data_IF_055780711556
#
_entry.id   IF_055780711556
#
_cell.length_a   1.000
_cell.length_b   1.000
_cell.length_c   1.000
_cell.angle_alpha   90.00
_cell.angle_beta   90.00
_cell.angle_gamma   90.00
#
_symmetry.space_group_name_H-M   'P 1'
#
loop_
_entity.id
_entity.type
_entity.pdbx_description
1 polymer ?
#
# COMPACT_ATOMS: atom_id res chain seq x y z
N UNK A 1 -2.04 -9.24 16.28
CA UNK A 1 -2.00 -7.67 15.79
C UNK A 1 -2.82 -7.64 17.03
N UNK A 2 -2.30 -6.48 17.93
CA UNK A 2 -3.81 -5.96 18.70
C UNK A 2 -4.33 -5.18 18.38
N UNK A 3 -5.53 -4.88 17.90
CA UNK A 3 -6.05 -3.73 17.58
C UNK A 3 -8.00 -3.75 17.96
N UNK A 4 -8.14 -2.96 18.85
CA UNK A 4 -9.72 -2.89 19.55
C UNK A 4 -10.81 -3.01 18.14
N UNK A 5 -10.84 -2.04 17.00
CA UNK A 5 -11.75 -2.14 16.37
C UNK A 5 -12.02 -3.69 15.33
N UNK A 6 -10.92 -4.40 15.23
CA UNK A 6 -11.54 -5.23 14.43
C UNK A 6 -12.48 -6.35 15.46
N UNK A 7 -12.30 -6.74 16.65
CA UNK A 7 -13.58 -7.21 17.59
C UNK A 7 -14.68 -6.90 17.43
N UNK A 8 -14.84 -5.52 16.77
CA UNK A 8 -16.43 -5.01 16.39
C UNK A 8 -16.74 -5.08 14.69
N UNK A 9 -15.64 -5.55 14.17
CA UNK A 9 -16.29 -5.38 12.88
C UNK A 9 -16.74 -6.87 12.76
N UNK A 10 -18.10 -6.75 11.79
CA UNK A 10 -18.87 -7.81 11.34
C UNK A 10 -18.64 -7.83 9.72
N UNK A 11 -18.72 -9.11 9.21
CA UNK A 11 -19.06 -9.64 7.98
C UNK A 11 -19.65 -9.23 6.95
N UNK A 12 -21.15 -9.89 7.58
CA UNK A 12 -22.25 -9.17 6.90
C UNK A 12 -22.33 -8.00 6.52
N UNK A 13 -21.60 -6.52 7.12
CA UNK A 13 -21.83 -5.41 6.68
C UNK A 13 -20.87 -4.96 5.53
N UNK A 14 -20.09 -5.95 4.98
CA UNK A 14 -18.40 -5.58 3.92
C UNK A 14 -18.84 -6.56 3.09
N UNK A 15 -18.99 -7.72 2.98
CA UNK A 15 -18.78 -8.66 2.01
C UNK A 15 -19.65 -9.81 1.97
N UNK A 16 -20.18 -10.36 0.79
CA UNK A 16 -20.83 -11.47 0.30
C UNK A 16 -19.98 -12.79 0.62
N UNK A 17 -19.00 -12.89 0.41
CA UNK A 17 -18.14 -14.03 -0.10
C UNK A 17 -18.07 -14.54 1.86
N UNK A 18 -17.31 -13.80 2.32
CA UNK A 18 -17.25 -14.10 4.18
C UNK A 18 -18.35 -13.85 4.99
N UNK A 19 -18.90 -15.36 5.18
CA UNK A 19 -19.68 -14.90 6.60
C UNK A 19 -19.68 -14.77 7.86
N UNK A 20 -18.55 -15.56 8.17
CA UNK A 20 -17.57 -15.45 9.34
C UNK A 20 -16.83 -14.82 9.90
N UNK A 21 -16.85 -13.60 11.31
CA UNK A 21 -16.60 -13.04 11.52
C UNK A 21 -15.19 -13.26 11.74
N UNK A 22 -14.64 -14.75 12.86
CA UNK A 22 -13.01 -14.65 13.11
C UNK A 22 -12.46 -14.72 12.01
N UNK A 23 -12.95 -15.55 10.34
CA UNK A 23 -11.86 -15.48 9.12
C UNK A 23 -11.92 -14.20 8.40
N UNK A 24 -12.72 -13.17 8.73
CA UNK A 24 -12.95 -11.87 8.07
C UNK A 24 -11.74 -11.45 8.89
N UNK A 25 -11.45 -11.33 10.12
CA UNK A 25 -10.68 -11.06 11.45
C UNK A 25 -9.25 -11.01 10.73
N UNK A 26 -8.94 -12.31 10.35
CA UNK A 26 -8.19 -13.31 10.52
C UNK A 26 -7.65 -12.99 8.81
N UNK A 27 -8.34 -12.39 7.99
CA UNK A 27 -7.69 -12.18 6.88
C UNK A 27 -7.28 -10.85 6.97
N UNK A 28 -7.68 -10.13 7.50
CA UNK A 28 -7.35 -8.33 8.09
C UNK A 28 -6.11 -7.97 8.03
N UNK A 29 -6.39 -9.44 10.08
CA UNK A 29 -4.79 -9.40 10.53
C UNK A 29 -3.76 -10.14 9.38
N UNK A 30 -3.58 -10.91 8.61
CA UNK A 30 -3.29 -11.40 7.87
C UNK A 30 -2.66 -9.93 6.68
N UNK A 31 -3.29 -9.37 5.69
CA UNK A 31 -3.20 -8.55 4.72
C UNK A 31 -2.32 -7.15 5.82
N UNK A 32 -2.73 -6.78 6.25
CA UNK A 32 -1.78 -5.78 7.47
C UNK A 32 -0.50 -6.12 8.34
N UNK A 33 -0.17 -7.39 8.30
CA UNK A 33 1.05 -8.00 8.69
C UNK A 33 1.89 -8.58 7.76
N UNK A 34 1.24 -8.66 6.53
CA UNK A 34 1.91 -9.05 5.42
C UNK A 34 2.61 -8.51 4.14
N UNK A 35 1.45 -7.90 3.31
CA UNK A 35 1.50 -6.99 2.30
C UNK A 35 1.34 -5.25 2.99
N UNK A 36 0.59 -4.88 3.71
CA UNK A 36 0.62 -3.75 3.79
C UNK A 36 1.78 -2.62 4.29
N UNK A 37 2.87 -3.87 5.80
CA UNK A 37 3.46 -2.79 5.97
C UNK A 37 4.49 -2.54 4.87
N UNK A 38 4.68 -3.34 4.22
CA UNK A 38 5.54 -2.58 2.52
C UNK A 38 4.78 -2.10 1.20
N UNK A 39 3.34 -2.41 1.12
CA UNK A 39 3.08 -1.41 0.43
C UNK A 39 1.57 -0.95 0.66
N UNK A 40 1.75 0.18 1.99
CA UNK A 40 0.09 0.67 2.44
C UNK A 40 -0.28 1.44 1.34
N UNK A 41 -1.59 1.28 1.03
CA UNK A 41 -2.18 1.85 0.04
C UNK A 41 -3.44 2.83 0.84
N UNK A 42 -3.58 2.93 1.99
CA UNK A 42 -4.57 3.91 3.03
C UNK A 42 -4.14 3.62 3.97
N UNK A 43 -4.60 4.93 4.88
CA UNK A 43 -4.40 4.82 6.77
C UNK A 43 -4.96 3.94 7.57
N UNK A 44 -4.39 3.04 7.96
CA UNK A 44 -4.89 1.32 8.37
C UNK A 44 -5.88 1.59 9.78
N UNK A 45 -5.96 2.66 10.73
CA UNK A 45 -6.55 3.22 11.83
C UNK A 45 -8.25 3.47 11.19
N UNK A 46 -7.71 4.67 10.45
CA UNK A 46 -9.11 5.35 9.62
C UNK A 46 -10.18 4.36 9.25
N UNK A 47 -9.42 3.47 8.55
CA UNK A 47 -9.56 2.16 7.63
C UNK A 47 -10.75 1.44 8.19
N UNK A 48 -9.85 0.85 9.31
CA UNK A 48 -10.20 -0.44 10.49
C UNK A 48 -11.56 0.43 11.41
N UNK A 49 -11.65 2.23 11.77
CA UNK A 49 -12.05 2.63 12.43
C UNK A 49 -13.88 2.63 11.95
N UNK A 50 -13.74 2.95 10.67
CA UNK A 50 -14.82 3.20 9.92
C UNK A 50 -15.41 2.43 9.67
N UNK A 51 -14.97 0.71 9.05
CA UNK A 51 -14.93 -0.41 9.00
C UNK A 51 -15.69 -0.69 10.25
N UNK A 52 -15.62 -0.63 11.40
CA UNK A 52 -15.88 -0.87 13.21
C UNK A 52 -17.19 -0.51 12.92
N UNK A 53 -17.32 0.78 12.74
CA UNK A 53 -18.43 1.74 13.07
C UNK A 53 -19.82 1.97 11.77
N UNK A 54 -19.53 0.84 10.39
CA UNK A 54 -20.14 0.91 9.61
C UNK A 54 -20.07 2.32 8.71
N UNK A 55 -19.57 3.38 8.47
CA UNK A 55 -19.13 4.34 7.73
C UNK A 55 -17.90 3.88 7.12
N UNK A 56 -18.70 5.09 5.77
CA UNK A 56 -17.29 4.87 3.78
C UNK A 56 -17.13 5.68 3.72
N UNK A 57 -16.17 6.31 4.67
CA UNK A 57 -15.11 8.22 4.35
C UNK A 57 -14.23 7.38 4.31
N UNK A 58 -13.65 6.24 5.01
CA UNK A 58 -12.09 5.73 4.66
C UNK A 58 -12.56 4.27 4.27
N UNK A 59 -13.27 3.66 4.30
CA UNK A 59 -13.53 2.37 3.66
C UNK A 59 -15.12 2.11 3.01
N UNK A 60 -14.75 1.48 2.06
CA UNK A 60 -15.37 0.86 1.27
C UNK A 60 -16.03 -0.45 1.05
N UNK A 61 -16.86 -1.13 0.33
CA UNK A 61 -16.81 -2.52 -0.35
C UNK A 61 -16.04 -2.73 -1.37
N UNK A 62 -15.93 -1.72 -1.97
CA UNK A 62 -14.90 -2.21 -3.50
C UNK A 62 -13.18 -2.15 -2.08
N UNK A 63 -12.88 -1.30 -2.07
CA UNK A 63 -11.30 -1.83 -0.84
C UNK A 63 -11.60 -2.98 -0.35
N UNK A 64 -12.52 -3.27 0.65
CA UNK A 64 -12.71 -4.48 1.81
C UNK A 64 -12.20 -5.77 0.80
N UNK A 65 -13.18 -5.97 -0.56
CA UNK A 65 -12.72 -7.33 -0.93
C UNK A 65 -11.42 -6.67 -1.90
N UNK A 66 -10.79 -5.91 -2.08
CA UNK A 66 -9.33 -5.78 -2.60
C UNK A 66 -8.44 -5.94 -1.68
N UNK A 67 -8.92 -5.61 -0.40
CA UNK A 67 -7.74 -6.40 0.85
C UNK A 67 -8.03 -7.20 1.20
N UNK A 68 -9.04 -8.04 1.08
CA UNK A 68 -9.49 -9.65 1.30
C UNK A 68 -9.01 -10.58 0.34
N UNK A 69 -8.85 -9.89 -1.08
CA UNK A 69 -7.99 -11.07 -2.70
C UNK A 69 -6.56 -10.58 -2.05
N UNK A 70 -5.92 -9.61 -1.59
CA UNK A 70 -4.72 -9.64 -1.31
C UNK A 70 -3.97 -10.43 0.12
N UNK A 71 -5.10 -10.31 0.90
CA UNK A 71 -4.87 -11.03 2.28
C UNK A 71 -4.57 -12.85 1.86
N UNK A 72 -5.55 -12.95 0.65
CA UNK A 72 -5.64 -14.73 0.21
C UNK A 72 -3.99 -14.97 -0.10
N UNK A 73 -3.67 -14.03 -0.43
CA UNK A 73 -1.84 -14.33 -0.98
C UNK A 73 -0.86 -15.00 0.38
N UNK A 74 -1.18 -13.91 1.67
CA UNK A 74 -0.38 -14.23 2.91
C UNK A 74 -0.86 -15.32 3.88
N UNK A 75 -2.34 -15.85 3.16
CA UNK A 75 -2.73 -16.42 4.52
C UNK A 75 -2.74 -17.90 4.51
N UNK A 76 -2.34 -18.60 5.70
CA UNK A 76 -1.56 -19.72 5.02
C UNK A 76 -2.53 -20.87 5.25
N UNK A 77 -3.80 -20.51 5.69
CA UNK A 77 -5.24 -22.07 6.04
C UNK A 77 -5.88 -21.70 4.55
N UNK A 78 -5.18 -20.65 3.62
CA UNK A 78 -6.11 -21.18 2.44
C UNK A 78 -5.60 -21.78 1.46
N UNK A 79 -5.97 -23.46 1.32
CA UNK A 79 -5.53 -24.71 0.07
C UNK A 79 -5.55 -23.81 -0.96
N UNK A 80 -4.43 -24.18 -1.84
CA UNK A 80 -4.48 -23.79 -3.23
C UNK A 80 -3.99 -22.33 -3.42
N UNK A 81 -3.57 -21.20 -2.64
CA UNK A 81 -3.62 -20.43 -2.60
C UNK A 81 -2.23 -19.49 -3.84
N UNK A 82 -1.55 -20.91 -4.56
CA UNK A 82 -0.97 -20.09 -6.31
C UNK A 82 -1.70 -20.75 -7.05
N UNK A 83 -2.92 -20.89 -7.02
CA UNK A 83 -4.25 -21.18 -8.15
C UNK A 83 -5.17 -19.63 -8.17
N UNK A 84 -4.38 -19.19 -8.42
CA UNK A 84 -5.02 -17.43 -8.42
C UNK A 84 -5.89 -17.85 -9.08
N UNK A 85 -6.16 -18.31 -10.52
CA UNK A 85 -7.07 -18.70 -11.70
C UNK A 85 -8.29 -19.36 -11.28
N UNK A 86 -8.10 -20.07 -9.69
CA UNK A 86 -9.19 -21.19 -9.64
C UNK A 86 -10.18 -20.16 -8.90
N UNK A 87 -11.07 -20.43 -9.82
CA UNK A 87 -12.67 -19.58 -9.10
C UNK A 87 -13.17 -19.63 -8.05
N UNK A 88 -13.07 -21.39 -7.49
CA UNK A 88 -13.36 -21.74 -6.03
C UNK A 88 -12.26 -21.05 -5.22
N UNK A 89 -11.19 -20.79 -5.56
CA UNK A 89 -10.66 -20.09 -3.81
C UNK A 89 -10.85 -18.67 -3.82
N UNK A 90 -11.00 -18.68 -2.55
CA UNK A 90 -11.49 -17.34 -1.62
C UNK A 90 -10.97 -15.87 -2.35
N UNK A 91 -9.41 -16.17 -2.66
CA UNK A 91 -8.66 -14.76 -3.47
C UNK A 91 -9.36 -14.55 -4.59
N UNK A 92 -9.75 -15.66 -5.77
CA UNK A 92 -10.41 -15.35 -6.72
C UNK A 92 -11.40 -14.59 -6.55
N UNK A 93 -12.39 -14.93 -5.92
CA UNK A 93 -13.71 -14.78 -5.34
C UNK A 93 -14.29 -12.83 -4.93
N UNK A 94 -12.80 -13.25 -3.79
CA UNK A 94 -13.00 -11.61 -3.32
C UNK A 94 -12.19 -10.48 -4.82
N UNK A 95 -11.41 -10.90 -5.80
CA UNK A 95 -10.86 -10.20 -6.33
C UNK A 95 -12.24 -10.08 -7.13
N UNK A 96 -12.75 -10.96 -7.81
CA UNK A 96 -13.94 -10.75 -8.90
C UNK A 96 -15.21 -10.05 -8.44
N UNK A 97 -15.03 -9.97 -6.86
CA UNK A 97 -15.89 -9.21 -6.69
C UNK A 97 -15.36 -7.68 -6.64
N UNK A 98 -14.13 -7.25 -6.18
CA UNK A 98 -13.39 -6.65 -5.88
C UNK A 98 -13.79 -5.66 -7.65
N UNK A 99 -13.41 -6.54 -8.48
CA UNK A 99 -13.50 -5.71 -10.19
C UNK A 99 -14.90 -5.36 -10.56
N UNK A 100 -16.23 -6.97 -10.16
CA UNK A 100 -17.30 -6.16 -10.22
C UNK A 100 -17.92 -4.76 -9.82
N UNK A 101 -16.84 -4.62 -8.50
CA UNK A 101 -17.59 -2.94 -7.61
C UNK A 101 -16.46 -2.10 -8.30
N UNK A 102 -15.19 -2.43 -8.97
CA UNK A 102 -14.62 -1.08 -9.64
C UNK A 102 -15.13 -0.89 -11.22
N UNK A 103 -15.82 -1.46 -11.48
CA UNK A 103 -16.43 -1.03 -13.35
C UNK A 103 -17.86 -0.64 -12.43
N UNK A 104 -18.24 -0.55 -10.94
CA UNK A 104 -19.98 -0.13 -11.19
C UNK A 104 -19.28 1.49 -10.56
N UNK A 105 -17.49 1.65 -9.50
CA UNK A 105 -17.30 3.11 -9.32
C UNK A 105 -16.63 3.84 -10.36
N UNK A 106 -16.19 3.29 -11.59
CA UNK A 106 -15.90 3.74 -13.02
C UNK A 106 -16.44 5.36 -13.16
N UNK A 107 -15.31 6.24 -13.33
CA UNK A 107 -16.09 7.73 -13.50
C UNK A 107 -16.17 8.24 -11.93
N UNK A 108 -16.57 7.54 -10.97
CA UNK A 108 -16.91 8.24 -9.40
C UNK A 108 -15.34 8.48 -8.55
N UNK A 109 -14.52 9.39 -8.89
CA UNK A 109 -13.40 9.35 -8.44
C UNK A 109 -13.37 9.74 -6.96
N UNK A 110 -13.32 8.70 -5.56
CA UNK A 110 -12.94 9.32 -4.41
C UNK A 110 -11.99 8.62 -3.75
N UNK A 111 -11.69 8.76 -2.37
CA UNK A 111 -10.28 8.15 -1.81
C UNK A 111 -10.62 7.23 -1.65
N UNK A 112 -11.22 6.22 -1.34
CA UNK A 112 -11.22 4.83 -1.05
C UNK A 112 -10.98 4.22 -2.62
N UNK A 113 -12.06 4.30 -3.49
CA UNK A 113 -11.05 4.17 -5.00
C UNK A 113 -10.14 3.72 -5.72
N UNK A 114 -9.80 5.56 -5.28
CA UNK A 114 -8.12 5.25 -5.58
C UNK A 114 -7.41 4.07 -4.47
N UNK A 115 -7.99 4.51 -3.20
CA UNK A 115 -7.16 3.13 -2.49
C UNK A 115 -7.44 1.16 -2.93
N UNK A 116 -8.51 1.52 -3.44
CA UNK A 116 -8.70 0.04 -3.92
C UNK A 116 -7.73 -0.30 -5.35
N UNK A 117 -7.53 0.31 -6.38
CA UNK A 117 -6.72 0.48 -7.39
C UNK A 117 -5.55 0.34 -6.86
N UNK A 118 -4.85 0.65 -5.87
CA UNK A 118 -3.70 0.68 -5.33
C UNK A 118 -3.56 -0.79 -4.67
N UNK A 119 -4.09 -1.60 -4.13
CA UNK A 119 -4.06 -2.76 -3.18
C UNK A 119 -4.45 -3.50 -4.54
N UNK A 120 -5.33 -3.35 -5.64
CA UNK A 120 -5.77 -4.18 -6.75
C UNK A 120 -4.56 -4.54 -7.73
N UNK A 121 -3.68 -3.18 -7.68
CA UNK A 121 -2.61 -3.26 -8.55
C UNK A 121 -1.38 -4.16 -7.66
N UNK A 122 -1.30 -4.84 -6.79
CA UNK A 122 -0.66 -5.31 -5.75
C UNK A 122 -1.28 -6.37 -5.80
N UNK A 123 -2.45 -6.61 -5.93
CA UNK A 123 -2.77 -8.39 -6.17
C UNK A 123 -2.09 -8.77 -7.76
N UNK A 124 -2.23 -7.77 -8.60
CA UNK A 124 -2.34 -8.36 -9.81
C UNK A 124 -0.71 -8.56 -10.36
N UNK A 125 0.16 -7.69 -9.62
CA UNK A 125 1.81 -7.86 -9.58
C UNK A 125 1.45 -9.25 -8.81
N UNK A 126 1.15 -9.26 -7.54
CA UNK A 126 1.31 -10.68 -7.31
C UNK A 126 0.80 -11.92 -7.61
N UNK A 127 0.04 -12.15 -8.79
CA UNK A 127 -0.44 -12.50 -9.68
C UNK A 127 0.52 -13.23 -11.36
N UNK A 128 1.65 -12.10 -11.36
CA UNK A 128 2.31 -12.06 -12.82
C UNK A 128 1.45 -11.83 -13.54
N UNK A 129 0.61 -10.96 -13.24
CA UNK A 129 -0.57 -9.93 -14.29
C UNK A 129 -0.68 -8.33 -14.22
N UNK A 130 0.94 -8.18 -14.27
CA UNK A 130 1.69 -6.86 -14.36
C UNK A 130 1.43 -5.39 -14.90
N UNK A 131 0.72 -6.29 -16.15
CA UNK A 131 0.21 -4.75 -17.22
C UNK A 131 -0.90 -4.89 -16.67
N UNK A 132 -1.78 -5.32 -16.24
CA UNK A 132 -3.70 -5.02 -15.71
C UNK A 132 -3.58 -4.21 -14.19
N UNK A 133 -2.57 -5.26 -13.82
CA UNK A 133 -2.01 -3.87 -12.07
C UNK A 133 -1.54 -2.60 -12.91
N UNK A 134 -0.70 -2.66 -14.06
CA UNK A 134 -0.56 -1.03 -14.32
C UNK A 134 -1.34 -0.36 -14.82
N UNK A 135 -2.71 -1.12 -15.27
CA UNK A 135 -4.07 -0.34 -15.52
C UNK A 135 -4.44 0.58 -14.37
N UNK A 136 -4.73 -0.78 -13.56
CA UNK A 136 -5.37 0.37 -12.12
C UNK A 136 -4.77 1.34 -11.92
N UNK A 137 -2.77 1.13 -11.73
CA UNK A 137 -2.00 2.21 -11.21
C UNK A 137 -2.68 3.56 -12.23
N UNK A 138 -2.41 3.37 -13.50
CA UNK A 138 -2.71 4.40 -14.42
C UNK A 138 -4.27 5.43 -13.86
N UNK A 139 -5.32 4.24 -13.82
CA UNK A 139 -6.81 4.77 -13.22
C UNK A 139 -6.85 5.58 -11.96
N UNK A 140 -6.18 4.84 -11.63
CA UNK A 140 -5.55 5.74 -9.95
C UNK A 140 -4.90 7.23 -9.83
N UNK A 141 -4.08 7.06 -10.32
CA UNK A 141 -3.09 8.38 -11.06
C UNK A 141 -4.75 9.74 -11.63
N UNK A 142 -5.31 8.97 -12.49
CA UNK A 142 -6.07 9.96 -13.12
C UNK A 142 -6.96 10.03 -11.96
N UNK A 143 -8.00 9.31 -11.49
CA UNK A 143 -8.71 9.75 -10.25
C UNK A 143 -7.95 10.35 -9.39
N UNK A 144 -6.83 10.65 -8.93
CA UNK A 144 -6.06 11.76 -7.90
C UNK A 144 -5.56 12.83 -8.50
N UNK A 145 -5.64 12.60 -9.68
CA UNK A 145 -5.60 14.30 -10.56
C UNK A 145 -7.00 14.61 -10.18
N UNK A 146 -8.17 14.04 -10.39
CA UNK A 146 -9.39 14.57 -10.08
C UNK A 146 -9.92 14.91 -8.84
N UNK A 147 -9.54 14.65 -7.86
CA UNK A 147 -9.78 15.04 -6.67
C UNK A 147 -8.56 16.26 -5.84
N UNK A 148 -7.53 16.47 -6.77
CA UNK A 148 -6.80 17.27 -6.15
C UNK A 148 -5.88 16.46 -4.91
N UNK A 149 -5.34 15.30 -5.09
CA UNK A 149 -5.12 14.62 -4.17
C UNK A 149 -3.39 14.49 -4.21
N UNK A 150 -2.81 14.76 -4.84
CA UNK A 150 -1.26 15.25 -4.78
C UNK A 150 -1.03 16.44 -4.29
N UNK A 151 -2.06 17.71 -4.07
CA UNK A 151 -1.51 19.12 -4.02
C UNK A 151 -3.10 19.59 -3.11
N UNK A 152 -3.07 19.22 -1.77
CA UNK A 152 -4.80 19.27 -1.26
C UNK A 152 -4.48 20.68 -0.28
N UNK A 153 -5.22 21.55 -0.11
CA UNK A 153 -5.14 22.37 0.71
C UNK A 153 -5.35 22.21 1.94
N UNK A 154 -4.83 22.32 3.09
CA UNK A 154 -4.66 21.94 4.70
C UNK A 154 -6.28 23.08 5.17
N UNK A 155 -7.38 22.10 5.28
CA UNK A 155 -8.88 22.48 5.37
C UNK A 155 -9.15 22.61 6.92
N UNK A 156 -8.20 22.69 7.43
CA UNK A 156 -8.25 22.26 9.25
C UNK A 156 -8.66 21.09 9.50
N UNK A 157 -9.01 20.08 9.11
CA UNK A 157 -9.40 18.76 9.25
C UNK A 157 -7.68 17.94 9.10
N UNK A 158 -7.65 16.87 10.35
CA UNK A 158 -6.11 16.65 10.26
C UNK A 158 -6.21 15.35 9.88
N UNK A 159 -7.81 14.56 10.23
CA UNK A 159 -7.58 13.29 9.86
C UNK A 159 -8.10 13.40 8.27
N UNK A 160 -8.56 14.26 7.61
CA UNK A 160 -8.84 14.15 6.28
C UNK A 160 -7.40 14.65 5.70
N UNK A 161 -6.24 15.48 6.19
CA UNK A 161 -4.99 15.58 6.02
C UNK A 161 -4.37 14.55 5.71
N UNK A 162 -4.24 13.74 6.61
CA UNK A 162 -3.46 12.95 6.92
C UNK A 162 -3.67 11.63 6.05
N UNK A 163 -5.12 10.91 6.14
CA UNK A 163 -5.55 10.24 4.80
C UNK A 163 -5.23 10.50 3.86
N UNK A 164 -5.43 11.51 3.07
CA UNK A 164 -4.52 12.35 1.76
C UNK A 164 -2.94 12.05 1.67
N UNK A 165 -2.70 12.75 2.35
CA UNK A 165 -1.26 12.37 2.51
C UNK A 165 -0.77 11.31 2.49
N UNK A 166 -0.94 10.40 3.32
CA UNK A 166 -0.93 8.75 3.42
C UNK A 166 -1.10 7.97 1.98
N UNK A 167 -2.42 8.00 1.68
CA UNK A 167 -2.61 7.69 -0.38
C UNK A 167 -1.98 8.18 -0.71
N UNK A 168 -1.31 9.80 -1.43
CA UNK A 168 -0.87 10.25 -2.49
C UNK A 168 0.96 9.70 -2.14
N UNK A 169 1.05 9.34 -1.20
CA UNK A 169 2.61 8.82 -1.43
C UNK A 169 2.69 7.48 -1.68
N UNK A 170 1.75 6.82 -0.73
CA UNK A 170 1.38 5.11 -0.90
C UNK A 170 1.17 4.89 -2.82
N UNK A 171 0.20 6.15 -3.21
CA UNK A 171 0.04 5.54 -5.30
C UNK A 171 1.34 6.40 -5.60
N UNK A 172 1.96 7.67 -5.28
CA UNK A 172 3.34 7.62 -5.77
C UNK A 172 4.61 6.59 -5.82
N UNK A 173 4.48 6.01 -4.40
CA UNK A 173 5.87 4.70 -4.23
C UNK A 173 5.16 3.45 -4.49
N UNK A 174 3.90 3.09 -5.01
CA UNK A 174 3.87 1.67 -5.52
C UNK A 174 3.94 1.80 -7.30
N UNK A 175 3.61 3.08 -7.71
CA UNK A 175 3.76 3.09 -9.11
C UNK A 175 5.12 3.31 -9.45
N UNK A 176 5.81 3.97 -8.68
CA UNK A 176 7.59 3.61 -8.77
C UNK A 176 8.21 2.62 -8.79
N UNK A 177 7.72 1.68 -7.62
CA UNK A 177 8.18 0.33 -7.60
C UNK A 177 7.85 -0.22 -8.92
N UNK A 178 6.48 -0.47 -9.02
CA UNK A 178 5.68 -0.95 -10.34
C UNK A 178 7.05 -0.39 -11.47
N UNK A 179 7.03 0.50 -11.84
CA UNK A 179 7.92 1.08 -13.31
C UNK A 179 9.16 0.85 -13.34
N UNK A 180 9.90 0.83 -11.97
CA UNK A 180 11.00 0.16 -11.92
C UNK A 180 11.28 -1.28 -11.93
N UNK A 181 10.18 -2.00 -12.11
CA UNK A 181 10.20 -3.75 -11.89
C UNK A 181 10.24 -3.69 -13.32
N UNK A 182 8.84 -3.10 -14.08
CA UNK A 182 8.52 -3.73 -14.94
C UNK A 182 9.79 -3.07 -16.30
N UNK A 183 10.45 -2.18 -15.94
CA UNK A 183 11.40 -1.05 -16.95
C UNK A 183 10.41 -0.62 -17.77
N UNK A 184 9.40 0.27 -17.56
CA UNK A 184 9.02 1.45 -18.10
C UNK A 184 8.87 2.80 -17.54
N UNK A 185 8.59 3.68 -17.93
CA UNK A 185 9.04 5.15 -17.65
C UNK A 185 7.44 5.13 -16.46
N UNK A 186 7.64 6.14 -15.19
CA UNK A 186 6.93 6.40 -14.24
C UNK A 186 5.38 6.56 -14.97
N UNK A 187 4.30 6.82 -14.14
CA UNK A 187 3.49 7.26 -14.32
C UNK A 187 2.97 8.58 -13.53
N UNK A 188 3.84 8.75 -12.51
CA UNK A 188 4.29 9.93 -11.74
C UNK A 188 5.75 10.53 -12.11
N UNK A 189 5.85 11.72 -12.87
CA UNK A 189 7.63 11.83 -12.83
C UNK A 189 8.09 12.68 -11.52
N UNK A 190 7.55 13.19 -10.55
CA UNK A 190 7.19 13.98 -9.90
C UNK A 190 6.16 13.34 -8.10
N UNK A 191 6.90 13.59 -7.18
CA UNK A 191 6.61 13.24 -5.89
C UNK A 191 5.30 13.93 -5.86
N UNK A 192 4.42 13.74 -4.59
CA UNK A 192 2.93 14.70 -4.32
C UNK A 192 3.89 15.42 -3.30
N UNK A 193 3.13 17.07 -3.65
CA UNK A 193 3.36 18.15 -3.13
C UNK A 193 3.06 18.05 -1.85
N UNK A 194 2.25 17.63 -1.14
CA UNK A 194 1.55 17.47 0.11
C UNK A 194 2.95 16.54 0.49
N UNK A 195 3.04 17.40 1.91
CA UNK A 195 4.24 16.80 2.82
C UNK A 195 3.39 15.67 3.48
N UNK A 196 4.43 14.60 4.00
CA UNK A 196 4.47 13.33 4.68
C UNK A 196 4.29 14.12 5.93
N UNK A 197 2.97 13.49 6.61
CA UNK A 197 2.68 13.83 8.42
C UNK A 197 3.95 13.79 9.29
N UNK A 198 4.35 14.70 9.74
CA UNK A 198 5.32 14.88 11.17
C UNK A 198 5.09 14.20 11.97
N UNK A 199 3.80 13.90 12.65
CA UNK A 199 3.60 13.30 13.82
C UNK A 199 3.91 11.47 13.62
N UNK A 200 4.17 11.02 14.52
CA UNK A 200 4.18 9.57 14.35
C UNK A 200 3.02 8.70 13.84
N UNK A 201 1.81 9.14 14.91
CA UNK A 201 0.43 8.83 15.03
C UNK A 201 -0.51 8.78 13.92
N UNK A 202 0.07 9.90 13.02
CA UNK A 202 -0.44 10.12 11.50
C UNK A 202 -0.20 9.02 10.84
N UNK A 203 0.41 7.86 11.01
CA UNK A 203 0.67 6.23 10.01
C UNK A 203 0.03 5.22 10.60
N UNK A 204 -0.88 5.14 11.23
CA UNK A 204 -1.46 3.82 12.10
C UNK A 204 -0.48 2.72 12.84
N UNK A 205 0.26 3.01 13.83
CA UNK A 205 0.86 2.25 14.13
C UNK A 205 1.03 1.16 14.37
N UNK A 206 1.17 -0.02 14.49
CA UNK A 206 1.04 -1.62 14.79
C UNK A 206 1.33 -2.00 16.36
N UNK A 207 0.35 -2.57 17.17
CA UNK A 207 1.02 -3.20 18.69
C UNK A 207 0.51 -4.74 18.18
N UNK A 208 2.04 -5.08 18.94
CA UNK A 208 2.01 -6.90 18.15
C UNK A 208 1.73 -7.41 19.96
N UNK A 209 1.46 -8.40 20.02
CA UNK A 209 1.81 -9.42 20.92
C UNK A 209 2.66 -10.46 20.67
N UNK A 210 3.53 -10.63 21.59
CA UNK A 210 4.31 -11.82 21.21
C UNK A 210 4.82 -12.72 22.56
N UNK A 211 4.38 -14.37 22.28
CA UNK A 211 4.60 -14.96 23.38
C UNK A 211 5.58 -14.70 24.62
N UNK A 212 6.21 -14.42 24.42
CA UNK A 212 7.39 -14.16 25.08
C UNK A 212 8.00 -12.48 25.30
N UNK A 213 6.58 -11.69 25.16
CA UNK A 213 7.40 -10.23 25.46
C UNK A 213 6.08 -10.25 26.18
N UNK A 214 6.54 -9.58 27.88
CA UNK A 214 5.76 -8.76 28.97
C UNK A 214 4.20 -8.39 28.62
N UNK A 215 4.22 -7.65 27.35
CA UNK A 215 2.99 -6.83 27.04
C UNK A 215 2.99 -6.54 25.41
N UNK A 216 1.99 -5.90 25.19
CA UNK A 216 2.32 -5.32 23.36
C UNK A 216 3.44 -4.37 23.21
N UNK A 217 3.62 -4.59 22.30
CA UNK A 217 4.79 -4.00 21.54
C UNK A 217 4.67 -3.36 20.65
N UNK A 218 4.47 -1.55 20.63
CA UNK A 218 4.64 -0.59 19.55
C UNK A 218 5.73 -0.91 18.76
N UNK A 219 5.24 -0.59 16.99
CA UNK A 219 6.57 -1.06 15.89
C UNK A 219 6.88 0.12 15.33
N UNK A 220 6.53 1.57 15.73
CA UNK A 220 6.73 2.87 15.35
C UNK A 220 6.97 2.39 13.42
N UNK A 221 5.88 2.22 12.90
CA UNK A 221 5.39 1.87 11.53
C UNK A 221 5.75 3.17 10.62
N UNK A 222 5.44 5.03 11.54
CA UNK A 222 6.19 5.84 10.87
C UNK A 222 7.82 5.86 10.62
N UNK A 223 8.61 5.54 11.07
CA UNK A 223 9.98 5.09 10.34
C UNK A 223 9.88 4.44 9.61
N UNK A 224 9.11 3.33 9.13
CA UNK A 224 9.29 2.64 7.95
C UNK A 224 8.57 3.27 6.94
N UNK A 225 7.53 3.69 6.93
CA UNK A 225 6.91 4.48 5.74
C UNK A 225 7.89 5.48 5.58
N UNK A 226 7.96 6.41 6.40
CA UNK A 226 9.08 7.40 5.64
C UNK A 226 9.86 6.77 4.58
N UNK A 227 11.21 5.75 5.45
CA UNK A 227 12.39 5.24 4.75
C UNK A 227 11.80 5.12 3.70
N UNK A 228 10.83 4.31 3.18
CA UNK A 228 10.22 3.81 2.17
C UNK A 228 9.64 4.62 1.38
N UNK A 229 9.39 5.64 1.41
CA UNK A 229 8.91 6.88 0.52
C UNK A 229 9.93 7.55 -0.07
N UNK A 230 11.26 7.47 0.85
CA UNK A 230 12.67 8.04 0.46
C UNK A 230 13.12 7.01 -0.37
N UNK A 231 12.88 5.86 -0.01
CA UNK A 231 13.92 4.90 -1.46
C UNK A 231 12.97 4.61 -2.46
N UNK A 232 11.77 4.74 -2.40
CA UNK A 232 10.98 5.14 -3.44
C UNK A 232 10.93 6.16 -4.72
N UNK A 233 11.45 7.21 -3.74
CA UNK A 233 11.34 8.31 -5.01
C UNK A 233 13.15 8.33 -5.61
N UNK A 234 13.63 7.60 -4.88
CA UNK A 234 14.82 6.94 -6.05
C UNK A 234 15.13 5.99 -7.01
N UNK A 235 13.83 4.90 -6.84
CA UNK A 235 13.53 3.82 -7.54
C UNK A 235 12.89 4.81 -8.62
N UNK A 236 12.05 5.68 -8.47
CA UNK A 236 11.08 6.56 -9.42
C UNK A 236 11.99 6.89 -10.47
N UNK A 237 13.15 7.98 -9.82
CA UNK A 237 14.51 9.00 -10.60
C UNK A 237 15.19 7.86 -11.26
N UNK A 238 15.04 7.04 -10.85
CA UNK A 238 15.93 5.51 -11.97
C UNK A 238 14.97 5.50 -12.65
N UNK A 239 13.84 4.48 -12.58
CA UNK A 239 12.83 4.38 -13.70
C UNK A 239 12.55 5.83 -14.58
N UNK A 240 12.47 6.87 -14.12
CA UNK A 240 12.03 8.17 -14.97
C UNK A 240 13.72 8.01 -15.87
N UNK A 241 14.72 8.49 -15.68
CA UNK A 241 16.13 8.30 -16.12
C UNK A 241 16.37 7.51 -17.03
N UNK A 242 15.98 5.90 -17.04
CA UNK A 242 16.40 5.14 -17.71
C UNK A 242 15.18 4.32 -18.76
N UNK A 243 14.00 4.50 -18.17
CA UNK A 243 13.04 3.64 -18.62
C UNK A 243 11.79 5.04 -20.03
N UNK A 244 12.12 6.27 -19.55
CA UNK A 244 11.21 7.33 -20.64
C UNK A 244 12.37 7.39 -22.13
N UNK A 245 11.47 7.60 -23.26
CA UNK A 245 12.13 7.47 -24.57
C UNK A 245 13.20 8.68 -24.69
N UNK A 246 13.91 9.18 -23.23
CA UNK A 246 14.94 9.95 -23.65
C UNK A 246 16.60 9.31 -24.19
N UNK A 247 16.85 9.33 -25.37
CA UNK A 247 18.30 8.85 -25.43
C UNK A 247 18.99 9.91 -24.67
N UNK A 248 19.96 8.65 -24.23
CA UNK A 248 21.35 9.57 -23.17
C UNK A 248 22.56 9.31 -23.97
N UNK A 249 22.93 10.01 -24.10
CA UNK A 249 24.88 9.69 -24.24
C UNK A 249 25.36 9.07 -23.36
N UNK A 250 26.17 7.95 -23.93
CA UNK A 250 26.74 6.78 -22.68
C UNK A 250 27.52 7.50 -21.82
N UNK A 251 28.25 8.65 -21.54
CA UNK A 251 28.75 9.42 -20.55
C UNK A 251 27.51 9.74 -19.53
N UNK A 252 27.20 10.68 -20.31
CA UNK A 252 26.02 10.92 -18.70
C UNK A 252 25.41 10.08 -18.43
N UNK A 253 25.04 8.95 -19.10
CA UNK A 253 24.45 7.53 -18.67
C UNK A 253 25.57 7.05 -17.28
N UNK A 254 27.06 6.78 -17.13
CA UNK A 254 27.96 6.37 -15.82
C UNK A 254 27.84 7.36 -14.79
N UNK A 255 27.77 8.53 -15.14
CA UNK A 255 27.25 9.64 -14.26
C UNK A 255 26.24 9.79 -13.37
N UNK A 256 25.00 9.57 -14.11
CA UNK A 256 23.69 8.97 -13.44
C UNK A 256 23.70 7.93 -12.57
N UNK A 257 23.76 6.77 -13.33
CA UNK A 257 24.41 5.74 -12.21
C UNK A 257 25.18 6.14 -11.25
N UNK A 258 26.32 6.58 -11.14
CA UNK A 258 27.30 7.33 -9.76
C UNK A 258 26.31 7.94 -8.83
N UNK A 259 25.63 8.43 -9.38
CA UNK A 259 24.99 9.77 -8.58
C UNK A 259 23.64 9.01 -8.00
N UNK A 260 23.03 7.73 -8.53
CA UNK A 260 22.41 7.15 -7.85
C UNK A 260 22.52 5.87 -6.80
N UNK A 261 23.77 6.16 -7.29
CA UNK A 261 24.67 4.87 -6.11
C UNK A 261 24.64 5.72 -4.76
N UNK A 262 25.36 6.53 -5.21
CA UNK A 262 25.83 7.76 -3.65
C UNK A 262 24.20 8.25 -3.50
N UNK A 263 23.41 8.12 -3.70
CA UNK A 263 21.83 8.15 -2.86
C UNK A 263 21.40 7.12 -2.60
N UNK A 264 21.52 5.94 -3.23
CA UNK A 264 21.42 4.79 -2.41
C UNK A 264 21.95 4.78 -0.96
N UNK A 265 23.63 5.01 -1.46
CA UNK A 265 24.29 4.63 0.08
C UNK A 265 23.62 5.68 0.91
N UNK A 266 23.97 6.91 0.57
CA UNK A 266 23.47 7.85 1.81
C UNK A 266 21.76 7.46 2.34
N UNK A 267 21.15 7.04 1.66
CA UNK A 267 20.37 6.81 2.10
C UNK A 267 19.92 5.46 3.37
N UNK A 268 20.39 4.55 2.59
CA UNK A 268 21.00 3.32 3.60
C UNK A 268 21.86 3.05 4.67
N UNK A 269 22.53 4.60 4.69
CA UNK A 269 23.42 4.76 6.35
C UNK A 269 22.69 5.49 7.29
N UNK A 270 21.57 6.68 6.63
CA UNK A 270 20.86 7.50 7.50
C UNK A 270 19.19 6.70 7.93
N UNK A 271 19.34 5.55 7.67
CA UNK A 271 18.25 4.42 8.35
C UNK A 271 17.82 4.89 9.97
N UNK A 272 16.70 4.69 10.32
CA UNK A 272 16.56 4.84 11.47
C UNK A 272 17.06 3.64 12.85
N UNK A 273 17.63 3.60 13.65
CA UNK A 273 18.13 2.48 14.50
C UNK A 273 17.04 1.60 14.44
N UNK A 274 16.04 1.42 14.37
CA UNK A 274 15.10 0.77 14.67
C UNK A 274 15.12 -0.11 13.23
N UNK A 275 15.50 0.09 11.96
CA UNK A 275 15.58 -0.40 10.55
C UNK A 275 17.28 -0.77 9.77
N UNK A 276 17.98 -0.71 11.29
CA UNK A 276 19.25 -1.14 11.03
C UNK A 276 19.30 -2.25 11.15
N UNK A 277 20.35 -3.57 10.42
CA UNK A 277 20.37 -4.55 10.48
C UNK A 277 20.63 -5.30 11.57
N UNK A 278 21.10 -4.74 12.61
CA UNK A 278 21.60 -5.23 13.55
C UNK A 278 20.13 -5.27 14.86
N UNK A 279 19.31 -4.07 14.52
CA UNK A 279 18.25 -3.93 15.06
C UNK A 279 16.87 -4.54 14.90
N UNK A 280 17.01 -5.20 13.77
CA UNK A 280 15.50 -6.04 13.28
C UNK A 280 15.03 -6.57 13.44
N UNK A 281 13.08 -6.20 13.80
CA UNK A 281 12.56 -6.98 14.94
C UNK A 281 11.28 -7.83 13.94
N UNK A 282 11.26 -7.21 13.10
CA UNK A 282 10.12 -7.52 12.25
C UNK A 282 10.20 -8.08 10.84
N UNK A 283 9.22 -9.13 9.78
CA UNK A 283 10.00 -9.40 9.22
C UNK A 283 9.89 -9.08 7.51
N UNK A 284 9.10 -7.26 7.97
CA UNK A 284 8.99 -6.82 6.86
C UNK A 284 9.95 -5.53 6.88
N UNK A 285 11.03 -5.67 7.72
CA UNK A 285 11.79 -4.64 8.25
C UNK A 285 13.13 -5.25 7.39
N UNK A 286 13.01 -6.87 7.37
CA UNK A 286 14.42 -7.48 5.88
C UNK A 286 13.93 -6.82 4.98
N UNK A 287 12.94 -6.51 4.02
CA UNK A 287 13.11 -5.87 2.57
C UNK A 287 13.32 -5.07 2.35
N UNK A 288 14.13 -4.19 3.72
CA UNK A 288 15.22 -2.50 3.37
C UNK A 288 16.22 -3.00 3.33
N UNK A 289 16.71 -4.68 3.79
CA UNK A 289 18.63 -5.26 3.96
C UNK A 289 18.74 -5.16 2.59
#
# INVERSE_FOLDING_TARGET
>A
MVDPHLDQIKAADWTSIIKDNKSLRKLLQTYFLTEYTFFPAFQKDYFLQDMASGRKEYCSPLLVHAVLASACHGYSSTNHRSRFWNPETLGYRCLAEARRLWELEIGHAQLTTIQAAIVLAIVYDANGRDEEGRAYLAQAVAAAHAIQLFSPQKNGDDREFNCRAITAWALFGLQAVHSFHVFKAPLLSMPPSIPLPGQDKCYGDFVLRFPAAKGPVSVNYANTFRTLSEFRLIMNDVAAVFFSEMKNAPNSTVDRIKGFCIRLDSWYQTLPPDLKTREISFPWQLKLQ
#
